data_IF_593988110484
#
_entry.id   IF_593988110484
#
_cell.length_a   1.000
_cell.length_b   1.000
_cell.length_c   1.000
_cell.angle_alpha   90.00
_cell.angle_beta   90.00
_cell.angle_gamma   90.00
#
_symmetry.space_group_name_H-M   'P 1'
#
loop_
_entity.id
_entity.type
_entity.pdbx_description
1 polymer ?
#
# COMPACT_ATOMS: atom_id res chain seq x y z
N UNK A 1 -2.42 -8.24 8.40
CA UNK A 1 -1.22 -8.31 7.09
C UNK A 1 -1.24 -7.25 6.40
N UNK A 2 -2.62 -7.29 5.78
CA UNK A 2 -2.91 -6.64 4.54
C UNK A 2 -2.42 -4.66 4.63
N UNK A 3 -3.13 -4.45 6.15
CA UNK A 3 -2.71 -3.06 6.38
C UNK A 3 -1.55 -2.52 6.68
N UNK A 4 -0.53 -3.28 7.06
CA UNK A 4 0.89 -2.93 7.46
C UNK A 4 1.33 -3.11 6.14
N UNK A 5 1.41 -4.24 5.47
CA UNK A 5 2.19 -4.16 3.72
C UNK A 5 1.86 -3.13 3.32
N UNK A 6 0.16 -2.38 3.10
CA UNK A 6 -0.16 -1.23 2.67
C UNK A 6 0.41 0.25 3.11
N UNK A 7 0.46 0.36 4.57
CA UNK A 7 1.44 1.48 4.71
C UNK A 7 2.96 1.43 5.10
N UNK A 8 3.60 0.08 4.31
CA UNK A 8 5.16 0.10 4.24
C UNK A 8 5.30 0.73 2.77
N UNK A 9 3.97 0.41 1.45
CA UNK A 9 4.26 1.22 0.48
C UNK A 9 3.97 2.48 0.17
N UNK A 10 2.97 3.06 1.66
CA UNK A 10 2.80 4.31 1.54
C UNK A 10 4.49 5.22 2.18
N UNK A 11 4.88 4.36 3.21
CA UNK A 11 6.40 4.94 3.62
C UNK A 11 7.39 5.15 3.37
N UNK A 12 7.39 3.98 1.62
CA UNK A 12 8.19 3.84 0.42
C UNK A 12 8.38 5.07 -0.38
N UNK A 13 7.14 6.12 -0.32
CA UNK A 13 7.24 6.65 -1.62
C UNK A 13 6.88 8.09 -1.44
N UNK A 14 5.30 7.65 -0.56
CA UNK A 14 4.44 9.58 -0.31
C UNK A 14 5.46 10.54 0.32
N UNK A 15 6.46 10.32 1.13
CA UNK A 15 7.12 11.73 1.67
C UNK A 15 8.12 12.23 -0.04
N UNK A 16 8.07 11.29 -1.15
CA UNK A 16 9.03 11.65 -1.81
C UNK A 16 8.38 12.23 -3.28
N UNK A 17 6.98 12.41 -3.05
CA UNK A 17 5.95 12.97 -4.04
C UNK A 17 6.01 14.38 -3.94
N UNK A 18 6.15 15.47 -4.44
CA UNK A 18 5.45 16.76 -4.67
C UNK A 18 4.07 16.97 -3.73
N UNK A 19 4.24 18.36 -3.09
CA UNK A 19 3.25 18.53 -2.21
C UNK A 19 1.94 18.24 -3.15
N UNK A 20 0.61 17.99 -2.65
CA UNK A 20 -0.67 17.72 -3.33
C UNK A 20 -1.04 16.57 -4.15
N UNK A 21 -0.15 15.83 -3.88
CA UNK A 21 0.43 14.18 -4.31
C UNK A 21 0.47 12.97 -2.87
N UNK A 22 -0.18 12.23 -3.36
CA UNK A 22 -0.22 11.01 -2.44
C UNK A 22 -0.25 9.65 -3.62
N UNK A 23 -0.35 8.75 -2.79
CA UNK A 23 -0.76 7.13 -3.38
C UNK A 23 -1.61 6.79 -2.93
N UNK A 24 -2.72 5.37 -3.62
CA UNK A 24 -3.64 5.28 -3.31
C UNK A 24 -3.36 3.64 -3.85
N UNK A 25 -3.82 2.74 -2.66
CA UNK A 25 -3.89 1.08 -3.02
C UNK A 25 -4.96 1.08 -4.36
N UNK A 26 -4.36 0.51 -5.40
CA UNK A 26 -5.11 -0.03 -6.48
C UNK A 26 -5.46 -1.29 -6.98
N UNK A 27 -4.16 -2.15 -6.30
CA UNK A 27 -4.53 -3.88 -6.10
C UNK A 27 -3.25 -4.42 -5.18
N UNK A 28 -4.25 -5.26 -4.47
CA UNK A 28 -3.02 -6.16 -3.71
C UNK A 28 -3.65 -7.66 -4.30
N UNK A 29 -2.25 -8.26 -4.06
CA UNK A 29 -2.29 -10.07 -3.77
C UNK A 29 -1.35 -10.58 -2.94
N UNK A 30 -1.43 -10.58 -2.06
CA UNK A 30 -0.92 -11.67 -1.40
C UNK A 30 -1.13 -13.46 -0.53
N UNK A 31 -0.16 -13.56 -0.02
CA UNK A 31 0.30 -15.17 0.65
C UNK A 31 -0.11 -14.93 2.05
N UNK A 32 -0.75 -15.68 2.58
CA UNK A 32 -0.56 -15.28 4.25
C UNK A 32 0.42 -16.91 4.18
N UNK A 33 1.58 -17.42 4.66
CA UNK A 33 2.32 -18.05 4.73
C UNK A 33 2.93 -19.15 6.35
N UNK A 34 2.00 -18.58 7.35
CA UNK A 34 2.48 -18.47 8.73
C UNK A 34 1.64 -17.90 9.69
N UNK A 35 1.17 -18.69 10.46
CA UNK A 35 0.98 -17.57 11.76
C UNK A 35 1.39 -17.11 12.75
N UNK A 36 1.38 -15.57 13.07
CA UNK A 36 2.06 -14.90 14.05
C UNK A 36 1.41 -15.24 15.04
N UNK A 37 2.01 -16.01 16.85
CA UNK A 37 1.17 -15.60 17.81
C UNK A 37 1.07 -13.96 18.28
N UNK A 38 0.07 -13.88 18.54
CA UNK A 38 -0.26 -12.43 19.81
C UNK A 38 1.28 -12.32 20.83
N UNK A 39 1.26 -10.66 20.33
CA UNK A 39 2.58 -10.33 20.89
C UNK A 39 4.43 -10.33 20.42
N UNK A 40 4.14 -10.94 19.06
CA UNK A 40 4.99 -10.83 18.33
C UNK A 40 5.32 -9.88 17.90
N UNK A 41 6.59 -9.43 17.44
CA UNK A 41 7.01 -7.92 16.66
C UNK A 41 6.69 -8.32 15.33
N UNK A 42 6.12 -7.45 14.43
CA UNK A 42 6.24 -7.75 13.03
C UNK A 42 6.43 -6.55 12.14
N UNK A 43 7.35 -6.90 11.21
CA UNK A 43 8.14 -5.97 10.32
C UNK A 43 7.46 -6.15 9.04
N UNK A 44 6.20 -5.46 8.10
CA UNK A 44 6.35 -5.27 6.79
C UNK A 44 7.46 -4.20 6.12
N UNK A 45 8.20 -5.10 4.88
CA UNK A 45 8.84 -4.35 3.64
C UNK A 45 8.40 -4.20 2.30
N UNK A 46 8.51 -2.55 2.08
CA UNK A 46 8.04 -2.62 0.66
C UNK A 46 9.05 -2.12 -0.50
N UNK A 47 9.31 -2.81 -1.53
CA UNK A 47 10.19 -2.28 -2.33
C UNK A 47 9.90 -2.51 -3.68
N UNK A 48 9.98 -1.21 -4.17
CA UNK A 48 9.69 -0.31 -5.39
C UNK A 48 10.21 -1.74 -6.74
N UNK A 49 9.74 -2.12 -7.49
CA UNK A 49 10.07 -3.04 -8.45
C UNK A 49 9.76 -2.09 -9.52
N UNK A 50 8.92 -1.45 -10.38
CA UNK A 50 8.68 -0.91 -11.30
C UNK A 50 8.02 0.35 -11.24
N UNK A 51 7.91 1.57 -11.93
CA UNK A 51 7.12 2.89 -12.55
C UNK A 51 6.98 2.80 -13.50
N UNK A 52 5.73 2.60 -14.06
CA UNK A 52 4.99 3.21 -15.22
C UNK A 52 4.25 3.78 -15.03
N UNK A 53 4.35 5.23 -15.13
CA UNK A 53 4.23 6.51 -15.14
C UNK A 53 3.58 6.78 -13.69
N UNK A 54 1.97 6.35 -13.56
CA UNK A 54 1.61 6.80 -11.95
C UNK A 54 1.61 5.68 -11.49
N UNK A 55 1.44 4.57 -12.10
CA UNK A 55 1.56 3.41 -11.54
C UNK A 55 2.58 2.80 -10.82
N UNK A 56 2.48 2.67 -9.88
CA UNK A 56 4.03 1.78 -8.78
C UNK A 56 2.95 0.24 -8.46
N UNK A 57 4.54 -0.74 -8.66
CA UNK A 57 3.94 -1.77 -8.29
C UNK A 57 5.11 -2.14 -7.31
N UNK A 58 4.90 -2.77 -6.12
CA UNK A 58 5.99 -3.04 -5.10
C UNK A 58 5.97 -4.37 -5.04
N UNK A 59 6.95 -4.94 -3.91
CA UNK A 59 6.99 -6.13 -3.69
C UNK A 59 7.03 -5.94 -2.33
N UNK A 60 6.08 -6.53 -1.70
CA UNK A 60 5.71 -6.71 -0.01
C UNK A 60 6.12 -7.86 0.71
N UNK A 61 6.68 -8.31 1.89
CA UNK A 61 6.96 -9.22 2.61
C UNK A 61 6.60 -8.65 3.99
N UNK A 62 6.23 -9.49 4.64
CA UNK A 62 5.89 -9.34 6.11
C UNK A 62 6.72 -10.75 7.24
N UNK A 63 7.42 -10.02 8.07
CA UNK A 63 7.86 -10.90 8.82
C UNK A 63 7.89 -10.86 10.34
N UNK A 64 7.52 -11.72 10.88
CA UNK A 64 7.16 -11.79 12.44
C UNK A 64 8.82 -11.85 13.26
N UNK A 65 9.43 -12.21 12.94
CA UNK A 65 10.96 -11.99 13.58
C UNK A 65 11.11 -13.41 13.46
N UNK A 66 10.52 -14.43 13.20
CA UNK A 66 10.78 -15.79 13.12
C UNK A 66 10.90 -16.31 11.74
N UNK A 67 9.89 -16.25 10.86
CA UNK A 67 9.97 -16.42 9.87
C UNK A 67 8.95 -15.19 8.96
N UNK A 68 8.96 -15.49 7.23
CA UNK A 68 7.80 -14.92 6.40
C UNK A 68 6.71 -15.42 6.60
N UNK A 69 5.97 -14.62 7.14
CA UNK A 69 4.33 -15.04 7.77
C UNK A 69 3.39 -14.37 6.39
N UNK A 70 3.91 -13.55 5.58
CA UNK A 70 3.23 -12.89 4.09
C UNK A 70 3.88 -12.23 3.04
N UNK A 71 3.54 -12.23 1.95
CA UNK A 71 4.41 -11.73 0.94
C UNK A 71 3.34 -11.73 -0.41
N UNK A 72 3.87 -10.36 -1.24
CA UNK A 72 3.34 -10.48 -2.55
C UNK A 72 3.14 -9.20 -3.01
N UNK A 73 2.36 -8.54 -3.71
CA UNK A 73 2.41 -7.58 -4.71
C UNK A 73 1.87 -6.50 -3.97
N UNK A 74 2.28 -5.32 -4.09
CA UNK A 74 1.14 -4.25 -3.93
C UNK A 74 1.31 -2.84 -4.65
N UNK A 75 0.12 -2.45 -5.75
CA UNK A 75 0.35 -1.69 -6.69
C UNK A 75 -0.42 -0.35 -6.12
N UNK A 76 0.03 0.73 -6.17
CA UNK A 76 0.04 2.11 -6.05
C UNK A 76 -0.09 3.15 -7.13
N UNK A 77 -1.12 3.89 -6.85
CA UNK A 77 -1.08 4.70 -7.98
C UNK A 77 -0.89 6.31 -7.55
N UNK A 78 -0.27 7.11 -8.19
CA UNK A 78 -0.23 8.40 -7.46
C UNK A 78 -1.06 9.09 -7.97
N UNK A 79 -1.85 10.05 -7.22
CA UNK A 79 -2.82 10.60 -7.36
C UNK A 79 -2.72 12.10 -6.85
N UNK A 80 -3.42 12.78 -7.83
CA UNK A 80 -3.40 14.66 -7.07
C UNK A 80 -4.63 14.33 -6.59
N UNK A 81 -4.43 15.40 -4.72
CA UNK A 81 -5.16 15.40 -3.90
C UNK A 81 -6.61 15.70 -4.14
N UNK A 82 -6.66 17.06 -4.94
CA UNK A 82 -7.61 17.84 -5.08
C UNK A 82 -7.81 16.79 -6.35
N UNK A 83 -8.15 16.47 -7.15
CA UNK A 83 -9.33 15.53 -8.47
C UNK A 83 -9.34 14.66 -7.60
N UNK A 84 -8.83 13.78 -6.62
CA UNK A 84 -9.44 12.82 -6.02
C UNK A 84 -10.41 13.03 -5.33
N UNK A 85 -10.11 14.02 -4.66
CA UNK A 85 -11.35 14.93 -3.50
C UNK A 85 -12.42 15.38 -4.18
N UNK A 86 -12.69 15.50 -5.76
CA UNK A 86 -13.27 16.12 -6.25
C UNK A 86 -14.39 14.98 -6.55
N UNK A 87 -13.77 13.65 -7.27
CA UNK A 87 -14.49 12.39 -7.62
C UNK A 87 -15.05 11.62 -6.48
N UNK A 88 -14.20 11.53 -4.84
CA UNK A 88 -14.86 11.44 -4.00
C UNK A 88 -16.18 11.97 -3.37
N UNK A 89 -16.11 13.31 -3.73
CA UNK A 89 -17.37 14.09 -3.56
C UNK A 89 -18.45 14.12 -4.36
N UNK A 90 -18.01 13.64 -5.70
CA UNK A 90 -19.23 13.63 -6.54
C UNK A 90 -20.02 11.80 -6.28
N UNK A 91 -18.41 11.05 -5.89
CA UNK A 91 -19.25 9.70 -5.60
C UNK A 91 -20.44 9.82 -4.63
N UNK A 92 -19.84 10.68 -3.71
CA UNK A 92 -20.79 10.61 -2.40
C UNK A 92 -22.43 11.34 -2.36
N UNK A 93 -22.75 12.02 -3.48
CA UNK A 93 -23.71 12.68 -3.93
C UNK A 93 -24.87 12.03 -4.99
N UNK A 94 -24.10 10.66 -5.15
CA UNK A 94 -24.74 9.62 -6.13
C UNK A 94 -25.58 8.56 -4.96
N UNK A 95 -25.62 8.96 -3.67
CA UNK A 95 -26.12 7.92 -2.82
C UNK A 95 -27.12 8.59 -1.87
N UNK A 96 -27.47 9.74 -2.42
CA UNK A 96 -28.23 11.10 -1.62
C UNK A 96 -29.90 10.67 -2.81
#
# INVERSE_FOLDING_TARGET
MVLLMERAGVAAVDSLLPEGYLTVGAHLDVRHLSPTPVGFEVVARAELLEVDGRSLTFRVTLHDGMEVAGEGLHHRAIVSLERFGQRVAEKAKQRE
#
